data_IF_178171153267
#
_entry.id   IF_178171153267
#
_cell.length_a   1.000
_cell.length_b   1.000
_cell.length_c   1.000
_cell.angle_alpha   90.00
_cell.angle_beta   90.00
_cell.angle_gamma   90.00
#
_symmetry.space_group_name_H-M   'P 1'
#
loop_
_entity.id
_entity.type
_entity.pdbx_description
1 polymer ?
#
# COMPACT_ATOMS: atom_id res chain seq x y z
N UNK A 1 16.55 11.06 10.46
CA UNK A 1 15.47 11.83 11.92
C UNK A 1 14.81 10.74 11.86
N UNK A 2 14.75 10.21 13.31
CA UNK A 2 13.29 9.58 13.62
C UNK A 2 12.10 10.02 12.63
N UNK A 3 11.79 11.16 12.70
CA UNK A 3 10.58 11.05 11.82
C UNK A 3 10.24 10.86 10.60
N UNK A 4 11.32 10.90 9.99
CA UNK A 4 11.01 10.36 8.44
C UNK A 4 11.34 8.66 8.48
N UNK A 5 11.88 8.16 9.50
CA UNK A 5 11.69 6.23 9.53
C UNK A 5 10.47 5.98 9.94
N UNK A 6 10.17 6.70 10.79
CA UNK A 6 8.57 6.59 11.17
C UNK A 6 7.45 6.46 10.11
N UNK A 7 7.60 7.37 9.72
CA UNK A 7 6.31 7.95 8.45
C UNK A 7 6.34 7.12 7.36
N UNK A 8 8.12 6.89 6.61
CA UNK A 8 7.71 5.78 5.42
C UNK A 8 8.13 4.73 5.87
N UNK A 9 8.11 4.01 7.23
CA UNK A 9 8.39 2.87 7.18
C UNK A 9 6.95 1.84 7.23
N UNK A 10 5.90 2.61 7.05
CA UNK A 10 4.57 2.08 6.46
C UNK A 10 4.52 2.71 5.60
N UNK A 11 4.13 1.64 4.59
CA UNK A 11 3.99 2.08 2.88
C UNK A 11 2.98 2.37 2.15
N UNK A 12 1.42 2.45 3.05
CA UNK A 12 0.19 3.05 2.81
C UNK A 12 0.38 4.95 3.60
N UNK A 13 1.03 4.92 4.84
CA UNK A 13 1.35 6.49 5.16
C UNK A 13 1.92 7.08 4.72
N UNK A 14 3.50 6.17 3.98
CA UNK A 14 4.32 6.82 2.66
C UNK A 14 3.54 7.57 1.89
N UNK A 15 2.83 6.82 1.18
CA UNK A 15 1.96 6.83 -0.22
C UNK A 15 1.02 7.86 0.01
N UNK A 16 0.45 7.78 1.04
CA UNK A 16 -0.08 9.28 1.39
C UNK A 16 0.07 10.59 1.56
N UNK A 17 1.18 10.41 2.36
CA UNK A 17 2.58 11.93 2.13
C UNK A 17 2.81 12.10 0.81
N UNK A 18 3.29 11.16 -0.07
CA UNK A 18 3.85 10.86 -1.30
C UNK A 18 2.64 12.04 -2.18
N UNK A 19 1.48 11.52 -2.19
CA UNK A 19 0.81 12.08 -2.95
C UNK A 19 -0.15 13.24 -1.91
N UNK A 20 -0.12 13.89 -1.20
CA UNK A 20 -0.04 15.10 -0.78
C UNK A 20 0.80 15.70 -0.99
N UNK A 21 1.96 15.75 -1.36
CA UNK A 21 3.78 16.51 -2.17
C UNK A 21 3.33 16.59 -3.71
N UNK A 22 1.94 16.03 -4.19
CA UNK A 22 2.18 15.60 -5.67
C UNK A 22 2.91 14.79 -6.58
N UNK A 23 3.76 13.86 -5.70
CA UNK A 23 4.36 13.00 -6.27
C UNK A 23 3.46 11.98 -7.33
N UNK A 24 4.20 11.90 -8.63
CA UNK A 24 3.36 10.62 -9.33
C UNK A 24 3.50 9.08 -8.69
N UNK A 25 2.41 9.27 -9.00
CA UNK A 25 1.81 7.49 -7.99
C UNK A 25 1.19 6.43 -9.25
N UNK A 26 1.43 5.13 -8.76
CA UNK A 26 1.16 4.02 -9.32
C UNK A 26 -0.12 3.59 -8.68
N UNK A 27 -1.36 3.64 -9.89
CA UNK A 27 -2.61 2.71 -9.07
C UNK A 27 -2.15 1.63 -8.13
N UNK A 28 -3.35 2.02 -6.66
CA UNK A 28 -2.90 1.13 -6.26
C UNK A 28 -4.16 1.59 -5.22
N UNK A 29 -4.50 0.00 -3.91
CA UNK A 29 -5.60 0.31 -3.76
C UNK A 29 -5.28 1.01 -1.74
N UNK A 30 -6.53 0.99 -1.30
CA UNK A 30 -6.23 1.49 0.16
C UNK A 30 -5.92 0.44 1.00
N UNK A 31 -5.83 0.22 2.08
CA UNK A 31 -5.98 -0.71 3.05
C UNK A 31 -6.74 -1.75 2.86
N UNK A 32 -6.37 -2.78 2.32
CA UNK A 32 -7.52 -3.94 2.41
C UNK A 32 -8.01 -4.46 3.65
N UNK A 33 -9.62 -4.69 3.93
CA UNK A 33 -10.12 -4.87 4.16
C UNK A 33 -9.79 -6.36 5.20
N UNK A 34 -10.32 -6.77 6.27
CA UNK A 34 -10.28 -8.78 6.55
C UNK A 34 -11.26 -9.39 5.87
N UNK A 35 -12.45 -9.08 5.58
CA UNK A 35 -13.62 -9.32 4.14
C UNK A 35 -12.31 -9.74 3.13
N UNK A 36 -12.80 -11.13 2.70
CA UNK A 36 -11.82 -11.60 1.38
C UNK A 36 -12.78 -11.35 0.41
N UNK A 37 -14.09 -11.18 0.39
CA UNK A 37 -14.89 -11.31 -0.50
C UNK A 37 -14.70 -9.73 -1.02
N UNK A 38 -14.58 -8.56 -0.66
CA UNK A 38 -14.25 -7.67 -0.48
C UNK A 38 -12.77 -7.23 -1.62
N UNK A 39 -11.82 -7.85 -0.52
CA UNK A 39 -10.44 -7.58 -0.92
C UNK A 39 -10.77 -8.66 -2.41
N UNK A 40 -11.28 -9.67 -2.61
CA UNK A 40 -11.63 -10.12 -4.15
C UNK A 40 -12.18 -9.23 -5.85
N UNK A 41 -13.55 -8.36 -5.02
CA UNK A 41 -13.96 -7.32 -5.81
C UNK A 41 -13.08 -6.65 -5.84
N UNK A 42 -12.26 -5.56 -5.24
CA UNK A 42 -11.03 -4.78 -5.00
C UNK A 42 -10.05 -5.50 -6.30
N UNK A 43 -9.28 -6.30 -5.95
CA UNK A 43 -8.45 -6.74 -6.86
C UNK A 43 -9.18 -7.41 -8.35
N UNK A 44 -10.58 -7.72 -8.60
CA UNK A 44 -10.85 -7.34 -9.62
C UNK A 44 -10.96 -6.36 -10.08
N UNK A 45 -11.32 -5.16 -10.08
CA UNK A 45 -11.74 -3.92 -10.42
C UNK A 45 -9.91 -3.16 -10.71
N UNK A 46 -8.96 -3.91 -9.97
CA UNK A 46 -7.97 -3.22 -9.83
C UNK A 46 -7.06 -3.97 -11.15
N UNK A 47 -7.40 -5.18 -11.66
CA UNK A 47 -7.12 -6.02 -12.78
C UNK A 47 -5.61 -6.45 -12.91
N UNK A 48 -5.34 -7.96 -13.28
CA UNK A 48 -3.80 -8.75 -13.08
C UNK A 48 -3.17 -8.13 -14.17
N UNK A 49 -2.21 -8.56 -13.79
CA UNK A 49 -1.34 -9.01 -12.86
C UNK A 49 -1.67 -7.88 -11.12
N UNK A 50 -1.30 -8.21 -10.35
CA UNK A 50 -1.57 -7.57 -9.06
C UNK A 50 0.05 -7.92 -8.23
N UNK A 51 0.27 -7.23 -7.08
CA UNK A 51 1.17 -7.29 -6.61
C UNK A 51 1.01 -7.06 -4.84
N UNK A 52 0.72 -8.15 -4.13
CA UNK A 52 0.18 -7.90 -2.82
C UNK A 52 1.24 -7.69 -2.10
N UNK A 53 1.45 -6.88 -1.13
CA UNK A 53 2.54 -5.88 -0.14
C UNK A 53 1.80 -5.75 1.22
N UNK A 54 2.88 -6.16 2.10
CA UNK A 54 1.96 -6.08 3.30
C UNK A 54 2.45 -4.45 3.80
N UNK A 55 1.44 -3.97 4.78
CA UNK A 55 1.39 -2.15 4.93
C UNK A 55 3.01 -1.80 5.78
N UNK A 56 3.00 -3.07 6.56
CA UNK A 56 4.26 -3.09 7.25
C UNK A 56 5.08 -3.96 7.14
N UNK A 57 7.05 -3.87 7.29
CA UNK A 57 7.29 -5.01 6.74
C UNK A 57 8.23 -4.58 5.77
N UNK A 58 9.65 -5.48 6.17
CA UNK A 58 10.44 -5.32 5.14
C UNK A 58 11.80 -6.79 4.96
N UNK A 59 12.46 -6.40 3.92
CA UNK A 59 13.31 -7.63 3.70
C UNK A 59 12.80 -8.40 2.82
N UNK A 60 11.70 -8.14 2.02
CA UNK A 60 10.86 -9.64 1.57
C UNK A 60 10.16 -10.61 2.21
N UNK A 61 9.97 -10.27 3.82
CA UNK A 61 8.47 -11.39 4.37
C UNK A 61 7.78 -10.75 3.94
N UNK A 62 6.19 -11.45 3.58
CA UNK A 62 5.22 -11.37 3.47
C UNK A 62 4.90 -10.53 2.14
N UNK A 63 5.72 -10.92 1.13
CA UNK A 63 5.54 -10.30 -0.31
C UNK A 63 4.99 -11.71 -1.16
#
# INVERSE_FOLDING_TARGET
SPHWIKTLGHKTAARDLMRVHGMPMMRSSELLPDDLDEVTRIARDMGFPLMLKPANGGGGIGM
#
